data_IF_376757761347
#
_entry.id   IF_376757761347
#
_cell.length_a   1.000
_cell.length_b   1.000
_cell.length_c   1.000
_cell.angle_alpha   90.00
_cell.angle_beta   90.00
_cell.angle_gamma   90.00
#
_symmetry.space_group_name_H-M   'P 1'
#
loop_
_entity.id
_entity.type
_entity.pdbx_description
1 polymer ?
#
# COMPACT_ATOMS: atom_id res chain seq x y z
N UNK A 1 4.15 -18.78 0.45
CA UNK A 1 5.41 -18.00 1.33
C UNK A 1 3.93 -17.29 2.35
N UNK A 2 4.66 -17.79 3.73
CA UNK A 2 4.14 -16.37 4.59
C UNK A 2 5.34 -15.61 5.31
N UNK A 3 4.91 -14.41 4.51
CA UNK A 3 5.56 -12.76 4.49
C UNK A 3 5.29 -12.41 5.31
N UNK A 4 4.21 -11.60 5.88
CA UNK A 4 4.18 -10.60 6.85
C UNK A 4 2.73 -10.29 6.98
N UNK A 5 2.06 -10.60 8.44
CA UNK A 5 0.11 -10.60 8.72
C UNK A 5 0.28 -8.79 8.37
N UNK A 6 1.39 -8.20 8.64
CA UNK A 6 0.75 -6.60 8.31
C UNK A 6 0.04 -6.08 10.03
N UNK A 7 0.45 -6.32 10.86
CA UNK A 7 -0.05 -6.32 11.64
C UNK A 7 0.02 -4.90 12.52
N UNK A 8 -1.11 -4.90 13.00
CA UNK A 8 -0.96 -3.42 14.15
C UNK A 8 -1.77 -3.42 15.49
N UNK A 9 -1.47 -3.55 16.52
CA UNK A 9 -2.29 -4.22 17.71
C UNK A 9 -3.15 -5.45 17.62
N UNK A 10 -4.06 -5.67 17.52
CA UNK A 10 -4.85 -6.57 17.18
C UNK A 10 -5.23 -7.02 15.99
N UNK A 11 -4.61 -6.05 14.99
CA UNK A 11 -5.49 -6.24 13.78
C UNK A 11 -4.43 -6.54 12.61
N UNK A 12 -4.45 -6.99 11.89
CA UNK A 12 -3.65 -7.88 10.77
C UNK A 12 -4.54 -7.36 9.49
N UNK A 13 -3.77 -7.43 8.00
CA UNK A 13 -4.01 -6.92 6.76
C UNK A 13 -4.13 -5.46 6.83
N UNK A 14 -3.17 -4.23 7.60
CA UNK A 14 -3.29 -3.30 7.73
C UNK A 14 -2.78 -2.51 6.57
N UNK A 15 -3.91 -1.95 6.05
CA UNK A 15 -3.30 -1.09 4.81
C UNK A 15 -4.08 -0.19 5.16
N UNK A 16 -3.61 1.43 4.39
CA UNK A 16 -4.10 2.72 3.67
C UNK A 16 -3.82 3.06 2.37
N UNK A 17 -5.13 3.04 1.77
CA UNK A 17 -4.99 3.71 0.43
C UNK A 17 -5.88 4.76 0.17
N UNK A 18 -4.74 5.20 -0.83
CA UNK A 18 -5.54 6.30 -1.66
C UNK A 18 -6.86 6.71 -1.93
N UNK A 19 -7.08 7.81 -2.47
CA UNK A 19 -8.23 7.47 -3.69
C UNK A 19 -7.78 7.33 -4.81
N UNK A 20 -8.57 7.33 -5.97
CA UNK A 20 -8.02 6.73 -7.41
C UNK A 20 -7.45 8.25 -7.67
N UNK A 21 -6.15 8.53 -8.42
CA UNK A 21 -5.22 9.15 -8.79
C UNK A 21 -4.89 8.89 -10.23
N UNK A 22 -3.70 9.29 -10.80
CA UNK A 22 -3.19 9.32 -11.74
C UNK A 22 -1.77 8.81 -12.09
N UNK A 23 -0.62 8.42 -12.22
CA UNK A 23 0.29 7.97 -12.65
C UNK A 23 0.69 8.52 -14.24
N UNK A 24 1.82 9.31 -14.66
CA UNK A 24 2.30 9.72 -15.90
C UNK A 24 3.40 9.01 -16.37
N UNK A 25 3.77 8.60 -16.85
CA UNK A 25 5.30 7.96 -17.61
C UNK A 25 5.39 8.48 -18.87
N UNK A 26 6.77 8.13 -19.67
CA UNK A 26 6.95 8.74 -20.60
C UNK A 26 8.07 7.59 -20.86
N UNK A 27 7.84 6.29 -21.83
CA UNK A 27 8.35 4.63 -21.60
C UNK A 27 9.15 4.86 -22.79
N UNK A 28 10.63 5.04 -22.38
CA UNK A 28 12.04 5.34 -23.52
C UNK A 28 12.18 3.96 -24.36
N UNK A 29 12.78 3.87 -25.39
CA UNK A 29 13.44 3.02 -26.19
C UNK A 29 13.92 1.66 -25.52
N UNK A 30 13.41 0.56 -25.31
CA UNK A 30 13.67 -0.61 -24.59
C UNK A 30 12.96 -0.81 -23.59
N UNK A 31 11.91 0.13 -23.09
CA UNK A 31 11.23 -0.58 -22.40
C UNK A 31 9.79 -1.57 -22.45
N UNK A 32 9.20 -2.77 -21.81
CA UNK A 32 8.87 -3.37 -21.61
C UNK A 32 7.03 -3.15 -22.68
N UNK A 33 6.90 -1.99 -23.00
CA UNK A 33 5.79 -1.24 -23.81
C UNK A 33 6.21 -1.77 -25.47
N UNK A 34 7.48 -1.27 -25.41
CA UNK A 34 7.93 -1.90 -27.50
C UNK A 34 7.59 -3.64 -27.45
N UNK A 35 7.57 -4.46 -26.52
CA UNK A 35 7.01 -6.01 -26.57
C UNK A 35 5.87 -5.81 -26.59
N UNK A 36 5.37 -5.33 -25.78
CA UNK A 36 3.86 -5.54 -25.24
C UNK A 36 2.74 -4.97 -26.73
N UNK A 37 2.76 -3.63 -26.85
CA UNK A 37 2.56 -2.85 -27.95
C UNK A 37 2.79 -2.55 -28.97
N UNK A 38 2.29 -3.34 -30.23
CA UNK A 38 2.42 -3.01 -31.78
C UNK A 38 2.64 -1.62 -31.98
N UNK A 39 3.20 -1.05 -32.70
CA UNK A 39 3.66 0.76 -33.26
C UNK A 39 3.87 1.51 -31.78
N UNK A 40 4.47 0.63 -31.24
CA UNK A 40 4.87 2.18 -29.81
C UNK A 40 6.32 2.62 -30.71
N UNK A 41 5.61 4.30 -30.10
CA UNK A 41 6.67 5.03 -30.16
C UNK A 41 7.03 5.95 -28.87
N UNK A 42 8.32 5.69 -28.87
CA UNK A 42 9.21 6.47 -27.49
C UNK A 42 8.85 7.60 -27.78
N UNK A 43 8.49 8.18 -25.79
CA UNK A 43 8.44 9.61 -25.96
C UNK A 43 6.96 10.24 -25.74
N UNK A 44 6.26 9.21 -25.69
CA UNK A 44 4.97 9.92 -26.01
C UNK A 44 4.50 9.39 -24.32
N UNK A 45 3.70 10.87 -23.60
CA UNK A 45 3.65 10.80 -22.25
C UNK A 45 2.17 9.99 -21.99
N UNK A 46 1.99 8.88 -21.48
CA UNK A 46 0.69 7.74 -20.98
C UNK A 46 0.23 8.08 -19.50
N UNK A 47 -1.28 7.75 -19.37
CA UNK A 47 -1.40 7.93 -18.24
C UNK A 47 -2.23 7.02 -17.81
N UNK A 48 -1.87 6.31 -16.16
CA UNK A 48 -2.54 5.37 -15.83
C UNK A 48 -3.65 5.61 -14.61
N UNK A 49 -4.94 5.02 -14.21
CA UNK A 49 -5.41 5.05 -13.03
C UNK A 49 -4.46 4.59 -11.78
N UNK A 50 -4.47 5.50 -10.88
CA UNK A 50 -3.73 4.11 -9.67
C UNK A 50 -4.01 5.24 -8.30
N UNK A 51 -3.48 4.14 -7.60
CA UNK A 51 -3.84 4.85 -5.93
C UNK A 51 -2.58 4.36 -5.02
N UNK A 52 -1.95 5.38 -3.94
CA UNK A 52 -0.78 4.91 -3.23
C UNK A 52 -1.58 3.56 -1.93
N UNK A 53 -1.12 2.74 -2.43
CA UNK A 53 -1.08 1.98 -1.11
C UNK A 53 0.10 1.77 -0.03
N UNK A 54 -0.17 2.54 1.16
CA UNK A 54 0.73 2.53 1.91
C UNK A 54 0.36 1.07 3.65
N UNK A 55 1.39 0.21 3.85
CA UNK A 55 1.81 -0.60 4.59
C UNK A 55 2.79 -0.21 5.50
N UNK A 56 2.71 -0.27 6.79
CA UNK A 56 3.55 -0.04 7.44
C UNK A 56 4.59 -1.61 8.37
N UNK A 57 5.43 -1.48 8.66
CA UNK A 57 6.18 -2.56 9.46
C UNK A 57 6.98 -2.22 10.58
N UNK A 58 7.39 -2.85 11.06
CA UNK A 58 8.36 -2.31 12.36
C UNK A 58 9.95 -2.25 11.46
N UNK A 59 10.78 -1.14 11.76
CA UNK A 59 11.96 -1.26 11.42
C UNK A 59 13.13 -2.70 11.74
N UNK A 60 13.09 -3.47 10.52
CA UNK A 60 13.42 -4.72 10.58
C UNK A 60 13.62 -5.05 9.33
N UNK A 61 15.14 -5.02 8.78
CA UNK A 61 15.66 -5.45 7.32
C UNK A 61 14.80 -6.67 6.90
N UNK A 62 15.35 -7.61 8.14
CA UNK A 62 14.65 -8.90 7.10
C UNK A 62 13.32 -8.94 7.36
N UNK A 63 12.72 -8.51 8.00
CA UNK A 63 11.17 -7.95 7.42
C UNK A 63 10.97 -7.30 6.13
N UNK A 64 11.70 -6.55 6.47
CA UNK A 64 11.54 -5.60 4.98
C UNK A 64 12.24 -6.23 3.69
N UNK A 65 13.22 -7.05 3.56
CA UNK A 65 13.40 -7.75 2.35
C UNK A 65 12.24 -8.49 2.10
N UNK A 66 12.02 -9.44 3.28
CA UNK A 66 10.71 -10.29 2.27
C UNK A 66 9.81 -9.83 1.95
N UNK A 67 9.23 -8.43 2.72
CA UNK A 67 7.80 -7.72 1.97
C UNK A 67 8.57 -7.21 1.15
N UNK A 68 9.71 -6.72 0.66
CA UNK A 68 9.76 -6.00 -0.66
C UNK A 68 9.83 -7.53 -1.76
N UNK A 69 10.09 -8.33 -1.39
CA UNK A 69 10.16 -9.53 -2.42
C UNK A 69 8.91 -10.17 -2.87
N UNK A 70 7.82 -9.77 -1.78
CA UNK A 70 6.41 -10.28 -2.01
C UNK A 70 5.71 -9.05 -2.93
N UNK A 71 6.06 -7.75 -2.73
CA UNK A 71 5.61 -6.86 -2.97
C UNK A 71 5.88 -7.06 -4.84
N UNK A 72 7.09 -7.29 -5.03
CA UNK A 72 7.70 -6.97 -6.54
C UNK A 72 7.21 -8.66 -7.30
N UNK A 73 7.33 -9.50 -6.64
CA UNK A 73 6.31 -11.20 -7.33
C UNK A 73 4.99 -10.85 -7.66
N UNK A 74 4.25 -9.46 -6.60
CA UNK A 74 2.72 -9.70 -7.20
C UNK A 74 2.60 -8.43 -8.37
N UNK A 75 3.54 -7.63 -8.01
CA UNK A 75 3.59 -6.25 -8.74
C UNK A 75 2.91 -6.56 -10.57
N UNK A 76 2.10 -6.00 -10.96
CA UNK A 76 1.96 -6.02 -12.40
C UNK A 76 3.13 -5.10 -13.41
N UNK A 77 3.43 -4.28 -12.59
CA UNK A 77 4.65 -3.43 -13.29
C UNK A 77 5.74 -3.57 -13.23
N UNK A 78 6.87 -3.65 -14.60
CA UNK A 78 8.05 -3.99 -14.75
C UNK A 78 9.11 -3.59 -13.43
N UNK A 79 8.66 -1.87 -13.33
CA UNK A 79 9.45 -1.61 -12.39
C UNK A 79 8.52 -0.05 -11.26
N UNK A 80 8.00 -1.17 -10.47
CA UNK A 80 7.43 -0.57 -9.43
C UNK A 80 7.95 0.70 -8.67
N UNK A 81 7.21 1.72 -8.83
CA UNK A 81 8.19 3.21 -7.83
C UNK A 81 6.85 2.83 -6.29
N UNK A 82 7.99 2.23 -5.83
CA UNK A 82 8.51 2.15 -3.91
C UNK A 82 8.91 3.31 -3.37
N UNK A 83 8.58 3.48 -2.42
CA UNK A 83 9.00 4.52 -1.02
C UNK A 83 9.21 3.93 -0.15
N UNK A 84 10.03 4.01 0.98
CA UNK A 84 10.72 3.37 1.92
C UNK A 84 10.92 5.00 2.95
N UNK A 85 10.19 4.92 3.87
CA UNK A 85 10.00 6.29 4.80
C UNK A 85 10.34 5.59 6.28
N UNK A 86 11.37 6.10 7.03
CA UNK A 86 11.25 5.69 8.69
C UNK A 86 9.84 6.65 9.22
N UNK A 87 9.40 6.39 9.74
CA UNK A 87 8.10 6.94 10.73
C UNK A 87 8.06 6.42 11.90
N UNK A 88 7.32 7.53 13.00
CA UNK A 88 7.05 7.21 14.60
C UNK A 88 5.29 6.52 14.25
N UNK A 89 5.07 5.71 14.90
CA UNK A 89 3.32 5.46 15.15
C UNK A 89 3.07 5.10 16.43
N UNK A 90 2.08 5.59 16.80
CA UNK A 90 1.71 5.56 18.26
C UNK A 90 1.12 3.92 18.41
N UNK A 91 0.86 3.01 19.90
CA UNK A 91 0.78 2.17 19.27
C UNK A 91 -0.54 1.99 20.07
N UNK A 92 -1.54 1.49 19.69
CA UNK A 92 -2.81 1.31 20.68
C UNK A 92 -2.87 1.03 21.38
N UNK A 93 -3.08 1.82 23.03
CA UNK A 93 -3.30 1.43 24.54
C UNK A 93 -4.76 1.05 24.52
N UNK A 94 -4.91 -0.38 24.01
CA UNK A 94 -6.75 -1.20 23.97
C UNK A 94 -6.61 -1.42 25.52
N UNK A 95 -7.91 -0.55 25.72
CA UNK A 95 -8.99 -0.80 27.28
C UNK A 95 -10.72 -0.86 26.77
N UNK A 96 -11.23 -2.11 26.50
CA UNK A 96 -12.41 -2.14 26.23
C UNK A 96 -13.19 -1.81 27.21
N UNK A 97 -12.75 -1.51 28.20
CA UNK A 97 -13.83 -1.13 29.09
C UNK A 97 -12.76 0.31 29.00
N UNK A 98 -12.58 1.71 28.17
CA UNK A 98 -12.89 2.82 28.01
C UNK A 98 -13.94 3.47 28.04
N UNK A 99 -14.35 4.52 28.72
CA UNK A 99 -15.86 5.18 29.14
C UNK A 99 -15.43 6.48 27.72
N UNK A 100 -14.27 6.91 27.64
CA UNK A 100 -13.65 7.67 27.05
C UNK A 100 -15.17 8.20 25.43
N UNK A 101 -16.02 9.33 25.85
CA UNK A 101 -16.99 9.64 24.74
C UNK A 101 -16.38 9.50 23.21
N UNK A 102 -15.20 10.17 22.68
CA UNK A 102 -14.53 9.69 21.23
C UNK A 102 -14.07 8.27 21.01
N UNK A 103 -14.33 6.92 21.59
CA UNK A 103 -14.57 5.90 21.29
C UNK A 103 -15.83 5.90 20.39
N UNK A 104 -15.26 4.90 19.11
CA UNK A 104 -16.20 4.97 18.26
C UNK A 104 -17.95 3.94 18.68
N UNK A 105 -17.39 3.12 19.54
CA UNK A 105 -18.34 2.24 20.52
C UNK A 105 -19.34 2.58 21.24
N UNK A 106 -18.42 4.39 21.72
CA UNK A 106 -19.46 5.20 22.54
C UNK A 106 -19.84 6.16 22.38
N UNK A 107 -20.16 6.42 20.81
CA UNK A 107 -20.17 7.64 20.09
C UNK A 107 -21.53 7.86 18.87
N UNK A 108 -21.93 6.45 18.90
CA UNK A 108 -22.96 6.13 17.54
C UNK A 108 -22.34 6.42 16.64
N UNK A 109 -21.46 7.26 16.09
CA UNK A 109 -20.96 7.58 14.55
C UNK A 109 -21.54 6.19 13.35
N UNK A 110 -21.53 4.76 14.21
CA UNK A 110 -21.30 3.98 12.72
C UNK A 110 -20.21 2.62 13.07
N UNK A 111 -20.52 1.74 12.46
CA UNK A 111 -19.78 0.68 12.53
C UNK A 111 -18.99 0.59 11.09
N UNK A 112 -17.49 0.34 11.12
CA UNK A 112 -17.08 0.70 9.87
C UNK A 112 -18.07 -0.62 8.61
N UNK A 113 -18.07 -0.26 7.35
CA UNK A 113 -18.60 -1.38 6.26
C UNK A 113 -17.68 -2.36 6.42
N UNK A 114 -18.17 -3.20 6.13
CA UNK A 114 -17.46 -4.78 5.60
C UNK A 114 -17.19 -4.19 4.05
N UNK A 115 -16.06 -4.94 3.58
CA UNK A 115 -15.29 -5.29 2.83
C UNK A 115 -15.16 -6.34 2.16
N UNK A 116 -16.41 -7.15 1.32
CA UNK A 116 -16.38 -8.28 1.38
C UNK A 116 -15.23 -8.94 0.16
#
# INVERSE_FOLDING_TARGET
MEVHPLSFGRYQRNASISALGKETSQPEPGSTTTTHVGGFEAGSTETYPMVELKISIERDLSVLEAVMDAILHVHHYEEPVIFLREDWASRAAYNPGSDNPNRWWNNGRGLPDRIA
#
